data_IF_727310895261
#
_entry.id   IF_727310895261
#
_cell.length_a   1.000
_cell.length_b   1.000
_cell.length_c   1.000
_cell.angle_alpha   90.00
_cell.angle_beta   90.00
_cell.angle_gamma   90.00
#
_symmetry.space_group_name_H-M   'P 1'
#
loop_
_entity.id
_entity.type
_entity.pdbx_description
1 polymer ?
#
# COMPACT_ATOMS: atom_id res chain seq x y z
N UNK A 1 2.08 27.85 -4.01
CA UNK A 1 1.33 26.66 -3.68
C UNK A 1 1.84 25.45 -4.94
N UNK A 2 2.40 24.60 -5.26
CA UNK A 2 2.34 23.31 -5.94
C UNK A 2 1.19 23.20 -6.19
N UNK A 3 0.83 22.55 -7.15
CA UNK A 3 -0.80 22.36 -7.95
C UNK A 3 -0.04 21.06 -8.22
N UNK A 4 -1.44 20.11 -7.95
CA UNK A 4 -1.36 18.90 -8.27
C UNK A 4 -1.39 18.61 -9.73
N UNK A 5 -0.14 17.77 -9.90
CA UNK A 5 0.02 17.55 -11.48
C UNK A 5 -0.74 16.29 -11.63
N UNK A 6 -1.35 16.12 -12.80
CA UNK A 6 -2.35 14.62 -13.64
C UNK A 6 -1.61 14.69 -14.38
N UNK A 7 -1.34 12.84 -14.73
CA UNK A 7 -0.51 12.30 -15.96
C UNK A 7 -1.72 11.35 -16.54
N UNK A 8 -1.50 11.73 -17.77
CA UNK A 8 -2.20 11.12 -18.91
C UNK A 8 -1.66 9.57 -19.13
N UNK A 9 -1.71 8.41 -18.64
CA UNK A 9 -1.10 7.61 -19.84
C UNK A 9 -1.66 6.82 -20.42
N UNK A 10 -1.15 6.38 -21.43
CA UNK A 10 -1.72 5.86 -22.72
C UNK A 10 -2.96 4.47 -22.59
N UNK A 11 -3.30 3.79 -23.98
CA UNK A 11 -4.14 3.32 -24.07
C UNK A 11 -3.56 1.51 -23.16
N UNK A 12 -3.00 1.35 -22.08
CA UNK A 12 -2.59 -0.27 -22.08
C UNK A 12 -2.91 -0.51 -20.89
N UNK A 13 -2.88 -2.02 -20.19
CA UNK A 13 -3.20 -2.75 -18.84
C UNK A 13 -2.77 -1.59 -17.88
N UNK A 14 -3.64 -2.15 -17.26
CA UNK A 14 -3.42 -1.22 -15.55
C UNK A 14 -2.33 -1.33 -15.18
N UNK A 15 -1.84 -2.91 -14.93
CA UNK A 15 -0.43 -3.02 -14.58
C UNK A 15 0.56 -2.36 -14.77
N UNK A 16 0.33 -1.88 -16.52
CA UNK A 16 1.65 -1.38 -17.34
C UNK A 16 2.06 -0.11 -16.64
N UNK A 17 1.05 0.40 -16.31
CA UNK A 17 0.46 2.06 -15.82
C UNK A 17 1.27 2.28 -14.50
N UNK A 18 1.27 1.66 -14.08
CA UNK A 18 1.84 1.76 -12.46
C UNK A 18 3.77 1.85 -12.91
N UNK A 19 4.30 1.32 -13.45
CA UNK A 19 5.36 1.43 -13.82
C UNK A 19 5.83 2.75 -14.22
N UNK A 20 5.10 3.58 -15.21
CA UNK A 20 5.41 5.19 -15.89
C UNK A 20 4.72 6.17 -14.82
N UNK A 21 3.87 5.84 -14.09
CA UNK A 21 3.39 6.75 -12.95
C UNK A 21 4.30 6.69 -12.22
N UNK A 22 4.66 5.65 -11.55
CA UNK A 22 5.72 5.98 -10.10
C UNK A 22 7.28 6.73 -10.70
N UNK A 23 7.25 6.22 -12.23
CA UNK A 23 8.43 7.23 -12.65
C UNK A 23 8.10 8.75 -13.02
N UNK A 24 7.14 9.13 -13.71
CA UNK A 24 6.39 10.32 -13.70
C UNK A 24 6.70 10.81 -12.67
N UNK A 25 6.00 10.45 -11.83
CA UNK A 25 5.71 11.23 -10.10
C UNK A 25 6.55 11.77 -9.88
N UNK A 26 7.87 11.26 -9.72
CA UNK A 26 9.34 11.42 -9.45
C UNK A 26 9.31 10.74 -7.91
N UNK A 27 8.67 9.75 -7.64
CA UNK A 27 8.59 9.31 -6.61
C UNK A 27 10.04 8.06 -6.50
N UNK A 28 10.09 8.06 -7.57
CA UNK A 28 11.27 6.55 -7.74
C UNK A 28 12.84 7.37 -7.07
N UNK A 29 13.03 9.09 -7.77
CA UNK A 29 14.08 10.09 -7.64
C UNK A 29 14.11 10.31 -6.43
N UNK A 30 12.84 9.77 -5.37
CA UNK A 30 13.07 10.57 -3.95
C UNK A 30 13.11 9.09 -2.94
N UNK A 31 13.50 7.88 -3.24
CA UNK A 31 13.99 6.73 -2.82
C UNK A 31 15.73 6.74 -3.02
N UNK A 32 16.16 6.52 -1.73
CA UNK A 32 17.32 6.09 -1.71
C UNK A 32 17.82 4.93 -1.21
N UNK A 33 18.88 4.49 -1.36
CA UNK A 33 19.38 2.93 -0.89
C UNK A 33 19.31 3.32 0.67
N UNK A 34 18.26 1.96 0.70
CA UNK A 34 18.40 1.79 2.66
C UNK A 34 17.37 3.02 2.93
N UNK A 35 16.81 3.78 2.49
CA UNK A 35 15.52 3.88 2.80
C UNK A 35 14.30 3.03 3.54
N UNK A 36 13.92 3.40 4.82
CA UNK A 36 12.49 2.57 4.74
C UNK A 36 11.20 3.21 4.61
N UNK A 37 10.52 2.51 3.32
CA UNK A 37 9.87 3.43 3.13
C UNK A 37 8.49 2.34 3.32
N UNK A 38 7.11 3.38 4.33
CA UNK A 38 5.94 3.78 3.81
C UNK A 38 5.32 3.67 3.14
N UNK A 39 4.47 2.14 2.28
CA UNK A 39 3.13 2.39 1.78
C UNK A 39 2.03 2.36 2.36
N UNK A 40 1.58 3.41 2.28
CA UNK A 40 0.01 3.67 3.12
C UNK A 40 -1.57 3.43 2.23
N UNK A 41 -2.16 2.38 2.65
CA UNK A 41 -3.20 2.23 1.75
C UNK A 41 -4.15 1.39 2.76
N UNK A 42 -5.43 1.45 2.43
CA UNK A 42 -6.15 0.79 3.02
C UNK A 42 -6.21 -0.81 2.89
N UNK A 43 -6.29 -1.73 3.20
CA UNK A 43 -6.15 -3.14 3.18
C UNK A 43 -7.90 -3.97 2.45
N UNK A 44 -8.85 -3.05 2.63
CA UNK A 44 -10.48 -3.75 2.51
C UNK A 44 -10.98 -3.56 3.76
N UNK A 45 -11.98 -3.75 3.58
CA UNK A 45 -12.91 -4.37 4.69
C UNK A 45 -13.80 -5.56 4.47
N UNK A 46 -14.54 -6.35 5.65
CA UNK A 46 -14.41 -7.77 5.40
C UNK A 46 -15.98 -7.11 4.69
N UNK A 47 -16.20 -8.42 3.88
CA UNK A 47 -17.91 -8.05 2.49
C UNK A 47 -17.68 -6.84 1.70
N UNK A 48 -16.82 -6.55 1.86
CA UNK A 48 -16.57 -5.41 0.56
C UNK A 48 -15.66 -5.29 -0.39
N UNK A 49 -15.34 -5.48 -1.76
CA UNK A 49 -13.97 -5.53 -3.00
C UNK A 49 -13.72 -4.37 -3.06
N UNK A 50 -14.32 -3.39 -2.49
CA UNK A 50 -14.28 -1.76 -3.06
C UNK A 50 -12.56 -1.06 -3.11
N UNK A 51 -12.02 -2.18 -2.57
CA UNK A 51 -10.33 -2.07 -2.22
C UNK A 51 -9.17 -2.10 -3.54
N UNK A 52 -8.38 -1.68 -3.37
CA UNK A 52 -7.56 -1.97 -4.33
C UNK A 52 -6.92 -3.26 -4.71
N UNK A 53 -7.16 -3.50 -5.51
CA UNK A 53 -6.87 -5.06 -6.09
C UNK A 53 -5.07 -5.35 -5.76
N UNK A 54 -4.89 -6.11 -4.84
CA UNK A 54 -3.86 -6.42 -3.78
C UNK A 54 -2.46 -6.80 -4.86
N UNK A 55 -2.97 -7.16 -6.28
CA UNK A 55 -1.61 -7.02 -6.96
C UNK A 55 -0.84 -5.47 -7.33
N UNK A 56 -1.80 -4.74 -7.47
CA UNK A 56 -1.30 -3.29 -7.74
C UNK A 56 -0.27 -3.08 -6.77
N UNK A 57 -0.42 -2.91 -4.78
CA UNK A 57 0.01 -2.70 -4.13
C UNK A 57 1.67 -3.77 -4.50
N UNK A 58 1.58 -4.96 -4.62
CA UNK A 58 2.78 -5.82 -4.85
C UNK A 58 4.04 -5.13 -6.32
N UNK A 59 2.80 -4.42 -6.75
CA UNK A 59 3.90 -3.64 -8.21
C UNK A 59 4.48 -2.86 -7.28
N UNK A 60 3.75 -1.76 -6.71
CA UNK A 60 4.61 -0.33 -5.73
C UNK A 60 6.13 -0.98 -4.98
N UNK A 61 5.22 -2.24 -4.63
CA UNK A 61 6.45 -3.13 -3.66
C UNK A 61 7.82 -3.51 -4.33
N UNK A 62 7.72 -3.61 -5.33
CA UNK A 62 8.81 -4.07 -6.34
C UNK A 62 9.56 -3.12 -6.70
N UNK A 63 8.45 -2.52 -7.27
CA UNK A 63 9.47 -0.61 -7.85
C UNK A 63 10.19 0.28 -6.37
N UNK A 64 9.63 0.06 -5.66
CA UNK A 64 10.26 0.12 -4.13
C UNK A 64 11.48 -0.33 -3.90
N UNK A 65 11.50 -1.23 -3.85
CA UNK A 65 12.83 -2.17 -4.07
C UNK A 65 13.55 -2.46 -5.32
N UNK A 66 12.95 -1.98 -6.25
CA UNK A 66 13.90 -1.56 -7.39
C UNK A 66 14.95 -0.01 -7.45
N UNK A 67 13.79 0.38 -6.60
CA UNK A 67 14.67 2.04 -6.40
C UNK A 67 16.12 1.86 -5.17
N UNK A 68 16.11 0.72 -4.25
CA UNK A 68 17.20 0.36 -3.27
C UNK A 68 16.13 0.70 -1.93
N UNK A 69 14.68 0.42 -1.91
CA UNK A 69 14.31 0.89 -0.50
C UNK A 69 13.38 -0.33 -0.02
N UNK A 70 13.82 -0.41 1.19
CA UNK A 70 13.07 -1.11 2.52
C UNK A 70 11.72 -0.99 2.52
N UNK A 71 10.42 -1.45 1.66
CA UNK A 71 9.54 -0.98 1.72
C UNK A 71 8.81 -1.70 2.55
N UNK A 72 7.55 -1.20 3.35
CA UNK A 72 6.62 -2.21 4.26
C UNK A 72 5.08 -1.62 3.87
N UNK A 73 3.92 -2.63 3.81
CA UNK A 73 2.39 -1.67 3.69
C UNK A 73 2.00 -1.09 5.29
N UNK A 74 1.16 -0.54 4.75
CA UNK A 74 0.70 -0.06 6.46
C UNK A 74 -0.56 0.52 6.49
N UNK A 75 -1.18 0.51 7.17
CA UNK A 75 -2.36 1.60 7.25
C UNK A 75 -2.58 1.51 9.44
N UNK A 76 -3.67 2.33 9.47
CA UNK A 76 -4.57 2.37 11.31
C UNK A 76 -5.31 1.94 10.89
N UNK A 77 -6.50 1.35 12.20
CA UNK A 77 -7.30 0.64 12.82
C UNK A 77 -8.74 2.22 12.24
N UNK A 78 -9.72 1.20 12.32
CA UNK A 78 -10.85 2.42 12.52
C UNK A 78 -11.29 2.80 13.66
N UNK A 79 -12.21 3.81 13.92
CA UNK A 79 -12.69 4.18 15.09
C UNK A 79 -13.98 3.62 15.12
N UNK A 80 -14.69 2.92 14.19
CA UNK A 80 -15.89 2.48 14.16
C UNK A 80 -15.63 0.80 14.74
N UNK A 81 -16.84 0.29 15.04
CA UNK A 81 -16.97 -1.14 15.08
C UNK A 81 -17.17 -2.17 14.02
N UNK A 82 -15.72 -2.81 13.70
CA UNK A 82 -15.71 -3.28 12.82
C UNK A 82 -14.94 -4.45 12.58
N UNK A 83 -14.49 -5.05 11.70
CA UNK A 83 -13.29 -5.82 11.53
C UNK A 83 -12.04 -5.17 11.62
N UNK A 84 -11.97 -4.06 11.48
CA UNK A 84 -10.61 -3.41 11.71
C UNK A 84 -10.46 -2.24 12.73
N UNK A 85 -11.24 -2.52 13.77
CA UNK A 85 -11.15 -2.15 15.18
C UNK A 85 -9.82 -2.26 16.00
N UNK A 86 -9.33 -3.73 15.72
CA UNK A 86 -7.95 -3.77 16.18
C UNK A 86 -6.94 -4.13 15.68
N UNK A 87 -5.70 -4.43 15.58
CA UNK A 87 -4.43 -5.20 15.54
C UNK A 87 -4.99 -6.05 14.62
N UNK A 88 -5.39 -7.85 15.37
CA UNK A 88 -5.54 -8.41 14.69
C UNK A 88 -7.17 -8.56 14.08
N UNK A 89 -8.16 -7.94 14.13
CA UNK A 89 -8.56 -8.21 13.33
C UNK A 89 -8.43 -7.29 11.98
N UNK A 90 -7.90 -6.41 11.82
CA UNK A 90 -7.37 -5.61 10.99
C UNK A 90 -6.72 -6.68 9.65
N UNK A 91 -5.41 -7.40 10.88
CA UNK A 91 -4.42 -8.41 9.79
C UNK A 91 -5.17 -9.18 9.43
N UNK A 92 -6.09 -9.65 9.77
CA UNK A 92 -6.79 -11.41 9.27
C UNK A 92 -8.04 -10.43 8.17
N UNK A 93 -8.50 -9.20 8.70
CA UNK A 93 -9.01 -8.91 7.25
C UNK A 93 -7.99 -8.55 5.81
N UNK A 94 -7.05 -7.79 6.19
CA UNK A 94 -5.74 -7.70 5.57
C UNK A 94 -5.68 -9.18 4.69
N UNK A 95 -5.57 -10.04 5.46
CA UNK A 95 -5.22 -11.60 4.65
C UNK A 95 -6.31 -11.95 4.09
N UNK A 96 -7.54 -12.26 4.59
CA UNK A 96 -8.22 -12.31 3.72
C UNK A 96 -8.59 -11.85 1.99
N UNK A 97 -8.54 -10.60 2.11
CA UNK A 97 -8.32 -9.39 1.03
C UNK A 97 -7.56 -9.70 0.04
N UNK A 98 -6.22 -10.85 0.39
CA UNK A 98 -5.24 -11.08 -0.11
C UNK A 98 -3.83 -10.31 0.18
N UNK A 99 -3.72 -9.57 1.00
CA UNK A 99 -2.82 -8.65 1.95
C UNK A 99 -1.97 -9.63 2.54
N UNK A 100 -1.05 -10.46 2.33
CA UNK A 100 -0.11 -11.21 3.16
C UNK A 100 1.23 -10.61 3.36
N UNK A 101 2.19 -10.75 4.05
CA UNK A 101 3.48 -11.13 4.07
C UNK A 101 3.99 -11.43 2.94
N UNK A 102 3.90 -12.90 2.21
CA UNK A 102 4.12 -13.63 1.17
C UNK A 102 3.35 -12.66 0.11
N UNK A 103 2.30 -12.66 -0.16
CA UNK A 103 1.75 -12.11 -1.43
C UNK A 103 2.54 -10.88 -1.40
N UNK A 104 2.65 -9.94 -1.08
CA UNK A 104 3.40 -8.71 -0.87
C UNK A 104 4.68 -8.81 -1.38
N UNK A 105 5.48 -9.66 -0.38
CA UNK A 105 6.60 -9.82 -0.41
C UNK A 105 7.20 -8.51 0.82
N UNK A 106 6.62 -7.90 1.57
CA UNK A 106 7.20 -6.99 2.34
C UNK A 106 6.63 -6.89 3.70
N UNK A 107 7.04 -6.99 5.28
CA UNK A 107 5.97 -6.28 6.15
C UNK A 107 5.27 -5.51 6.10
N UNK A 108 3.55 -6.22 6.71
CA UNK A 108 2.67 -5.34 6.98
C UNK A 108 2.64 -5.08 8.62
N UNK A 109 2.15 -3.36 8.46
CA UNK A 109 2.78 -3.16 9.86
C UNK A 109 0.85 -1.87 10.17
N UNK A 110 0.65 -2.59 10.82
CA UNK A 110 -0.57 -1.58 11.63
C UNK A 110 -0.26 -0.44 12.23
N UNK A 111 -0.09 0.87 12.02
CA UNK A 111 0.77 1.96 12.79
C UNK A 111 -0.16 2.49 14.55
N UNK A 112 -1.31 2.11 14.71
CA UNK A 112 -2.09 3.01 15.69
C UNK A 112 -1.86 1.92 16.45
N UNK A 113 -1.02 0.41 17.08
CA UNK A 113 -0.97 -0.18 18.03
C UNK A 113 -2.04 -1.36 17.98
N UNK A 114 -2.09 -1.70 19.32
CA UNK A 114 -3.19 -2.92 18.86
C UNK A 114 -4.62 -2.56 19.53
N UNK A 115 -4.92 -1.34 19.45
CA UNK A 115 -6.28 -1.09 20.01
C UNK A 115 -6.60 0.10 19.28
N UNK A 116 -5.66 0.72 18.55
CA UNK A 116 -5.78 2.13 17.51
C UNK A 116 -5.66 3.27 18.55
N UNK A 117 -4.91 3.28 19.57
CA UNK A 117 -4.74 4.17 20.47
C UNK A 117 -3.14 4.75 20.58
N UNK A 118 -2.30 4.64 19.52
CA UNK A 118 -0.75 4.91 20.09
C UNK A 118 -0.68 6.27 18.74
#
# INVERSE_FOLDING_TARGET
>A
MARSKVFLIGPEEPWQKIDKLFSRSGIRDKIEAGDIVAIKLHFGELGNTRYIHPIFARKIVDLVKEAGGEPFLTDTTTLYKHTRETLFGYLETAARNGFTRETMGCPIIIADGLRGTN
#
